data_IF_972055065943
#
_entry.id   IF_972055065943
#
_cell.length_a   1.000
_cell.length_b   1.000
_cell.length_c   1.000
_cell.angle_alpha   90.00
_cell.angle_beta   90.00
_cell.angle_gamma   90.00
#
_symmetry.space_group_name_H-M   'P 1'
#
loop_
_entity.id
_entity.type
_entity.pdbx_description
1 polymer ?
#
# COMPACT_ATOMS: atom_id res chain seq x y z
N UNK A 1 9.99 -12.79 16.24
CA UNK A 1 9.15 -13.82 15.82
C UNK A 1 9.75 -13.86 14.06
N UNK A 2 10.35 -14.65 13.44
CA UNK A 2 10.28 -15.08 12.12
C UNK A 2 9.13 -15.39 11.60
N UNK A 3 8.37 -14.81 10.55
CA UNK A 3 7.23 -15.80 10.10
C UNK A 3 7.65 -16.41 8.90
N UNK A 4 7.19 -17.68 8.69
CA UNK A 4 7.77 -18.60 7.50
C UNK A 4 6.24 -19.25 6.79
N UNK A 5 6.17 -18.94 5.62
CA UNK A 5 4.75 -18.96 5.00
C UNK A 5 4.44 -20.37 4.58
N UNK A 6 3.53 -21.12 4.69
CA UNK A 6 3.50 -22.48 4.87
C UNK A 6 2.08 -22.51 4.01
N UNK A 7 2.35 -22.76 2.84
CA UNK A 7 1.23 -22.89 1.69
C UNK A 7 -0.26 -21.93 1.46
N UNK A 8 0.77 -20.15 2.09
CA UNK A 8 -0.81 -19.78 3.12
C UNK A 8 -1.87 -19.12 1.41
N UNK A 9 -1.57 -18.95 0.36
CA UNK A 9 -1.90 -18.95 -0.75
C UNK A 9 -2.95 -19.92 -2.09
N UNK A 10 -1.93 -20.80 -1.72
CA UNK A 10 -2.14 -22.40 -2.68
C UNK A 10 -2.32 -21.67 -4.27
N UNK A 11 -1.23 -20.22 -4.39
CA UNK A 11 -1.48 -19.98 -5.99
C UNK A 11 -0.33 -19.79 -6.44
N UNK A 12 -0.03 -19.39 -5.13
CA UNK A 12 1.84 -18.49 -4.95
C UNK A 12 2.26 -19.18 -4.15
N UNK A 13 3.59 -19.66 -4.53
CA UNK A 13 4.90 -20.23 -3.74
C UNK A 13 5.28 -19.03 -2.91
N UNK A 14 6.08 -19.71 -1.50
CA UNK A 14 6.49 -19.86 -0.52
C UNK A 14 7.42 -18.91 -0.35
N UNK A 15 7.71 -18.95 -1.40
CA UNK A 15 9.22 -18.13 -1.83
C UNK A 15 9.16 -17.11 -2.57
N UNK A 16 7.90 -16.89 -3.34
CA UNK A 16 7.48 -15.37 -3.78
C UNK A 16 6.95 -14.97 -2.81
N UNK A 17 6.38 -15.36 -1.69
CA UNK A 17 5.86 -14.41 -0.35
C UNK A 17 7.08 -14.14 0.88
N UNK A 18 8.15 -15.05 0.64
CA UNK A 18 9.22 -14.45 1.42
C UNK A 18 9.75 -13.57 0.96
N UNK A 19 10.23 -13.18 -0.43
CA UNK A 19 10.88 -12.28 -1.29
C UNK A 19 9.82 -11.01 -1.57
N UNK A 20 8.34 -11.05 -1.70
CA UNK A 20 7.76 -9.88 -1.12
C UNK A 20 7.95 -9.45 0.06
N UNK A 21 8.00 -10.04 1.15
CA UNK A 21 8.04 -9.63 2.45
C UNK A 21 9.48 -8.79 2.66
N UNK A 22 10.33 -10.01 2.51
CA UNK A 22 11.88 -8.91 2.95
C UNK A 22 11.43 -7.62 1.80
N UNK A 23 11.22 -7.67 0.55
CA UNK A 23 11.46 -6.78 -0.05
C UNK A 23 10.69 -5.65 0.23
N UNK A 24 9.34 -5.90 0.92
CA UNK A 24 8.38 -4.70 1.85
C UNK A 24 9.00 -4.41 3.23
N UNK A 25 9.55 -5.29 3.73
CA UNK A 25 10.38 -4.89 4.89
C UNK A 25 11.35 -3.88 5.02
N UNK A 26 12.35 -4.60 3.65
CA UNK A 26 13.20 -3.20 3.09
C UNK A 26 12.49 -1.62 2.85
N UNK A 27 11.85 -1.35 2.61
CA UNK A 27 10.89 -0.26 2.27
C UNK A 27 10.31 0.68 3.54
N UNK A 28 10.14 0.17 4.62
CA UNK A 28 10.15 0.74 6.09
C UNK A 28 11.23 0.34 6.93
N UNK A 29 12.64 0.64 6.49
CA UNK A 29 13.38 0.37 7.12
C UNK A 29 13.62 2.04 7.52
N UNK A 30 14.44 2.76 8.36
CA UNK A 30 14.21 4.23 8.59
C UNK A 30 15.45 4.70 7.50
N UNK A 31 14.86 5.56 7.02
CA UNK A 31 15.98 6.72 5.56
C UNK A 31 15.99 5.88 4.19
N UNK A 32 15.13 4.74 4.13
CA UNK A 32 14.76 4.18 3.03
C UNK A 32 13.15 4.75 1.79
N UNK A 33 13.48 5.16 0.76
CA UNK A 33 12.32 5.56 0.73
C UNK A 33 11.23 4.11 -0.07
N UNK A 34 9.58 4.34 0.06
CA UNK A 34 8.78 3.32 -0.54
C UNK A 34 8.58 3.97 -1.97
N UNK A 35 8.98 2.31 -2.34
CA UNK A 35 8.74 2.45 -4.21
C UNK A 35 7.65 2.76 -5.22
N UNK A 36 6.62 3.16 -4.63
CA UNK A 36 5.29 3.03 -4.82
C UNK A 36 5.23 3.82 -6.18
N UNK A 37 6.08 5.35 -6.47
CA UNK A 37 6.28 5.40 -7.60
C UNK A 37 6.65 4.51 -8.72
N UNK A 38 7.94 4.16 -8.37
CA UNK A 38 8.70 3.42 -9.08
C UNK A 38 8.09 2.04 -9.82
N UNK A 39 6.82 1.41 -8.95
CA UNK A 39 5.93 0.02 -9.26
C UNK A 39 4.93 0.52 -10.03
N UNK A 40 4.14 1.95 -9.77
CA UNK A 40 3.00 2.61 -10.92
C UNK A 40 3.82 2.49 -12.50
N UNK A 41 4.71 3.17 -12.03
CA UNK A 41 5.56 3.95 -13.48
C UNK A 41 6.31 2.54 -14.19
N UNK A 42 6.71 1.78 -13.71
CA UNK A 42 6.67 0.35 -13.99
C UNK A 42 5.55 -0.49 -14.97
N UNK A 43 4.32 -0.95 -13.97
CA UNK A 43 3.30 -0.86 -14.74
C UNK A 43 2.66 -0.39 -15.50
N UNK A 44 3.19 1.07 -15.55
CA UNK A 44 1.74 1.93 -16.47
C UNK A 44 2.80 1.94 -17.99
N UNK A 45 4.19 1.69 -17.99
CA UNK A 45 5.22 2.04 -18.86
C UNK A 45 5.42 3.09 -18.97
N UNK A 46 5.54 4.09 -18.03
CA UNK A 46 6.28 5.57 -18.20
C UNK A 46 7.03 5.31 -16.99
N UNK A 47 7.80 6.90 -17.27
CA UNK A 47 9.04 7.35 -16.05
C UNK A 47 8.59 7.53 -14.95
N UNK A 48 9.24 7.11 -13.74
CA UNK A 48 8.96 7.32 -12.74
C UNK A 48 9.38 9.32 -11.92
N UNK A 49 9.67 9.84 -12.98
CA UNK A 49 9.37 11.17 -12.86
C UNK A 49 8.57 11.92 -13.58
N UNK A 50 7.81 11.22 -14.47
CA UNK A 50 6.19 11.62 -14.89
C UNK A 50 5.27 11.09 -13.82
N UNK A 51 5.34 10.38 -12.83
CA UNK A 51 4.34 9.55 -11.55
C UNK A 51 4.51 11.04 -10.51
N UNK A 52 6.13 11.03 -11.02
CA UNK A 52 6.24 12.58 -9.78
C UNK A 52 5.70 14.12 -10.07
N UNK A 53 5.75 14.10 -11.73
CA UNK A 53 5.40 15.53 -11.79
C UNK A 53 4.33 15.98 -11.26
N UNK A 54 3.12 14.27 -12.12
CA UNK A 54 1.46 14.60 -11.77
C UNK A 54 1.47 14.76 -9.99
N UNK A 55 1.86 13.86 -9.25
CA UNK A 55 1.86 14.06 -7.91
C UNK A 55 2.32 15.66 -7.56
N UNK A 56 2.77 16.07 -8.12
CA UNK A 56 3.74 17.29 -7.38
C UNK A 56 3.03 18.79 -7.97
N UNK A 57 2.14 18.53 -8.82
CA UNK A 57 0.88 19.25 -9.22
C UNK A 57 -0.48 19.07 -9.25
N UNK A 58 -0.97 20.40 -8.50
CA UNK A 58 -2.52 20.11 -7.78
C UNK A 58 -3.62 20.26 -9.29
N UNK A 59 -2.69 20.91 -9.88
CA UNK A 59 -3.59 21.34 -11.31
C UNK A 59 -3.99 19.96 -12.03
N UNK A 60 -2.01 19.03 -12.07
CA UNK A 60 -2.59 17.57 -13.06
C UNK A 60 -3.15 16.58 -12.11
N UNK A 61 -2.97 16.53 -10.83
CA UNK A 61 -3.68 16.21 -9.89
C UNK A 61 -5.54 16.31 -10.19
N UNK A 62 -5.71 17.26 -10.08
CA UNK A 62 -7.42 17.71 -10.57
C UNK A 62 -7.39 17.25 -11.84
N UNK A 63 -7.42 17.66 -12.75
CA UNK A 63 -7.64 17.29 -13.78
C UNK A 63 -7.50 15.68 -14.43
N UNK A 64 -5.93 15.00 -13.93
CA UNK A 64 -6.08 13.63 -14.26
C UNK A 64 -6.50 12.53 -13.38
N UNK A 65 -6.67 12.97 -11.85
CA UNK A 65 -7.34 11.60 -10.84
C UNK A 65 -8.29 12.25 -10.52
N UNK A 66 -8.62 13.50 -9.26
CA UNK A 66 -9.68 14.22 -8.59
C UNK A 66 -10.77 14.28 -9.31
N UNK A 67 -10.86 14.37 -10.85
CA UNK A 67 -12.28 14.20 -11.79
C UNK A 67 -12.68 13.17 -12.29
N UNK A 68 -11.96 11.93 -11.96
CA UNK A 68 -12.49 10.48 -11.79
C UNK A 68 -12.69 10.29 -10.29
N UNK A 69 -12.12 10.72 -9.40
CA UNK A 69 -11.66 10.15 -7.91
C UNK A 69 -12.24 11.08 -7.13
N UNK A 70 -13.35 12.05 -7.07
CA UNK A 70 -13.76 12.97 -5.81
C UNK A 70 -13.22 13.17 -4.59
N UNK A 71 -12.19 14.23 -4.02
CA UNK A 71 -11.40 14.33 -3.24
C UNK A 71 -12.33 13.95 -1.98
N UNK A 72 -13.20 14.50 -1.88
CA UNK A 72 -14.31 14.11 -0.91
C UNK A 72 -14.87 12.54 -1.13
N UNK A 73 -15.05 11.99 -1.95
CA UNK A 73 -14.90 10.31 -2.12
C UNK A 73 -13.66 9.37 -1.59
N UNK A 74 -12.39 10.27 -1.82
CA UNK A 74 -11.51 9.51 -1.37
C UNK A 74 -11.08 10.10 0.34
N UNK A 75 -11.68 10.90 0.57
CA UNK A 75 -11.81 11.15 2.14
C UNK A 75 -12.57 10.55 3.06
N UNK A 76 -13.72 10.55 2.69
CA UNK A 76 -14.76 9.05 3.35
C UNK A 76 -14.22 7.79 3.08
N UNK A 77 -13.73 7.65 1.81
CA UNK A 77 -13.03 6.24 1.90
C UNK A 77 -11.90 5.85 2.71
N UNK A 78 -11.13 6.69 2.92
CA UNK A 78 -9.90 7.01 3.96
C UNK A 78 -10.11 6.59 5.02
N UNK A 79 -10.95 7.76 5.92
CA UNK A 79 -11.59 7.66 6.95
C UNK A 79 -12.36 6.40 7.90
N UNK A 80 -13.49 5.46 7.08
CA UNK A 80 -13.63 4.56 6.93
C UNK A 80 -12.99 3.63 6.96
N UNK A 81 -12.19 3.01 6.23
CA UNK A 81 -11.51 2.20 6.16
C UNK A 81 -10.34 2.32 7.32
N UNK A 82 -9.66 3.47 7.61
CA UNK A 82 -9.08 3.89 8.90
C UNK A 82 -9.78 3.14 10.02
N UNK A 83 -10.94 4.11 10.51
CA UNK A 83 -11.71 3.31 11.45
C UNK A 83 -12.02 1.99 11.61
N UNK A 84 -12.53 1.31 10.53
CA UNK A 84 -12.56 -0.16 10.46
C UNK A 84 -11.13 -0.75 10.44
N UNK A 85 -10.28 -0.40 10.30
CA UNK A 85 -8.83 -1.19 10.26
C UNK A 85 -8.31 -1.12 11.78
N UNK A 86 -8.44 -0.13 12.48
CA UNK A 86 -8.38 0.36 13.73
C UNK A 86 -9.19 -0.70 14.69
N UNK A 87 -10.44 -0.93 14.67
CA UNK A 87 -11.46 -1.93 15.29
C UNK A 87 -10.64 -3.49 14.86
N UNK A 88 -10.60 -3.66 13.45
CA UNK A 88 -10.20 -5.18 13.09
C UNK A 88 -8.76 -5.43 13.94
N UNK A 89 -7.76 -4.43 14.09
CA UNK A 89 -6.49 -4.71 14.75
C UNK A 89 -6.84 -5.24 16.19
N UNK A 90 -7.19 -3.80 16.85
CA UNK A 90 -7.53 -3.91 18.11
C UNK A 90 -8.73 -4.94 18.74
N UNK A 91 -9.58 -5.82 17.70
CA UNK A 91 -10.35 -6.74 17.94
C UNK A 91 -9.52 -8.15 17.94
N UNK A 92 -8.46 -7.99 16.74
CA UNK A 92 -7.61 -9.20 16.76
C UNK A 92 -6.06 -9.08 18.01
N UNK A 93 -5.98 -8.21 18.47
CA UNK A 93 -4.63 -7.80 19.52
C UNK A 93 -5.59 -8.26 21.01
N UNK A 94 -6.80 -8.09 20.79
CA UNK A 94 -7.41 -8.64 22.14
C UNK A 94 -7.14 -9.68 22.99
N UNK A 95 -6.72 -10.10 24.11
CA UNK A 95 -6.27 -11.24 24.84
C UNK A 95 -7.50 -11.84 25.09
N UNK A 96 -7.48 -13.58 24.31
CA UNK A 96 -8.36 -14.07 24.81
C UNK A 96 -8.29 -14.23 26.82
N UNK A 97 -9.68 -13.88 27.04
CA UNK A 97 -9.37 -14.61 28.23
C UNK A 97 -10.40 -15.87 28.47
N UNK A 98 -9.34 -16.73 29.06
CA UNK A 98 -9.54 -18.00 29.54
C UNK A 98 -9.75 -18.18 30.38
#
# INVERSE_FOLDING_TARGET
RQVDPQDWLGFVSDDHLRAWRDWLVGQFEPGHSVQTAEVFAQRMGISVAEVEAVLMSPQQMETRVFHHVPRAALQSFHDTGYAQSVGLITRYLRPMKI
#
